data_IF_331643824450
#
_entry.id   IF_331643824450
#
_cell.length_a   1.000
_cell.length_b   1.000
_cell.length_c   1.000
_cell.angle_alpha   90.00
_cell.angle_beta   90.00
_cell.angle_gamma   90.00
#
_symmetry.space_group_name_H-M   'P 1'
#
loop_
_entity.id
_entity.type
_entity.pdbx_description
1 polymer ?
#
# COMPACT_ATOMS: atom_id res chain seq x y z
N UNK A 1 -6.03 -16.16 11.36
CA UNK A 1 -6.70 -15.65 12.57
C UNK A 1 -6.85 -15.42 14.03
N UNK A 2 -6.45 -15.93 14.72
CA UNK A 2 -6.16 -15.79 16.25
C UNK A 2 -4.97 -15.27 16.49
N UNK A 3 -3.64 -15.65 15.68
CA UNK A 3 -2.55 -14.54 16.12
C UNK A 3 -3.07 -12.79 15.76
N UNK A 4 -3.51 -12.97 14.77
CA UNK A 4 -3.77 -11.27 14.12
C UNK A 4 -4.73 -10.78 14.65
N UNK A 5 -5.62 -11.60 15.15
CA UNK A 5 -6.89 -11.18 16.29
C UNK A 5 -6.14 -10.66 17.55
N UNK A 6 -5.22 -11.05 17.82
CA UNK A 6 -4.60 -10.66 19.33
C UNK A 6 -4.00 -9.26 19.06
N UNK A 7 -3.03 -9.93 17.73
CA UNK A 7 -1.79 -8.74 16.81
C UNK A 7 -2.83 -7.04 17.39
N UNK A 8 -3.96 -7.12 16.18
CA UNK A 8 -4.85 -5.88 16.17
C UNK A 8 -5.18 -5.50 17.65
N UNK A 9 -5.86 -7.09 18.33
CA UNK A 9 -6.24 -6.08 19.80
C UNK A 9 -4.87 -5.58 20.59
N UNK A 10 -4.00 -5.91 20.93
CA UNK A 10 -2.93 -5.24 21.49
C UNK A 10 -2.50 -3.92 20.72
N UNK A 11 -2.68 -3.78 19.22
CA UNK A 11 -2.11 -2.40 18.73
C UNK A 11 -3.13 -1.66 19.07
N UNK A 12 -4.56 -1.83 18.67
CA UNK A 12 -5.82 -1.06 19.41
C UNK A 12 -5.74 -0.66 20.53
N UNK A 13 -5.32 -1.28 21.31
CA UNK A 13 -5.46 -1.10 22.89
C UNK A 13 -4.03 -0.32 23.32
N UNK A 14 -2.90 -0.60 22.40
CA UNK A 14 -1.52 0.26 22.77
C UNK A 14 -1.84 1.74 22.02
N UNK A 15 -2.74 1.91 20.97
CA UNK A 15 -3.28 3.28 20.07
C UNK A 15 -4.13 4.09 21.20
N UNK A 16 -5.10 3.30 21.66
CA UNK A 16 -6.06 3.95 22.65
C UNK A 16 -5.32 4.69 24.03
N UNK A 17 -4.09 3.85 24.51
CA UNK A 17 -3.78 3.90 25.85
C UNK A 17 -2.49 5.55 25.60
N UNK A 18 -1.92 5.35 24.16
CA UNK A 18 -1.09 6.59 23.88
C UNK A 18 -2.26 8.05 23.57
N UNK A 19 -2.89 7.82 23.20
CA UNK A 19 -4.10 8.63 22.37
C UNK A 19 -5.10 9.06 23.82
N UNK A 20 -5.11 8.45 24.59
CA UNK A 20 -5.48 9.08 25.91
C UNK A 20 -4.69 9.38 26.96
N UNK A 21 -3.46 9.22 26.57
CA UNK A 21 -2.49 9.81 27.32
C UNK A 21 -1.83 10.83 27.06
N UNK A 22 -1.71 11.06 25.74
CA UNK A 22 -1.75 12.54 25.00
C UNK A 22 -3.18 13.72 25.53
N UNK A 23 -3.99 13.23 24.94
CA UNK A 23 -5.53 13.92 25.41
C UNK A 23 -5.76 14.45 26.69
N UNK A 24 -4.89 13.69 27.92
CA UNK A 24 -4.84 13.90 29.21
C UNK A 24 -3.48 15.02 29.39
N UNK A 25 -2.75 14.46 28.74
CA UNK A 25 -1.28 15.71 29.35
C UNK A 25 -2.12 17.18 28.19
N UNK A 26 -2.39 17.17 27.54
CA UNK A 26 -3.12 18.96 26.90
C UNK A 26 -2.16 19.05 25.89
N UNK A 27 -0.89 18.18 25.40
CA UNK A 27 -0.17 18.27 24.19
C UNK A 27 -0.72 18.28 22.99
N UNK A 28 -0.87 19.35 22.31
CA UNK A 28 -1.55 19.39 21.25
C UNK A 28 -0.90 19.63 20.16
N UNK A 29 0.31 20.45 20.52
CA UNK A 29 1.87 20.39 19.68
C UNK A 29 2.87 19.95 20.25
N UNK A 30 3.37 19.23 19.45
CA UNK A 30 4.65 18.44 19.63
C UNK A 30 5.36 19.71 18.66
N UNK A 31 6.41 20.21 19.74
CA UNK A 31 7.54 20.66 18.90
C UNK A 31 8.42 20.10 17.80
N UNK A 32 8.03 18.90 17.87
CA UNK A 32 8.74 18.37 16.33
C UNK A 32 8.14 17.85 15.18
N UNK A 33 8.53 18.13 13.66
CA UNK A 33 7.06 17.90 13.14
C UNK A 33 7.01 16.23 12.58
N UNK A 34 7.79 15.24 13.06
CA UNK A 34 7.73 13.63 13.48
C UNK A 34 6.06 13.79 14.05
N UNK A 35 6.43 13.99 15.75
CA UNK A 35 5.55 13.94 16.33
C UNK A 35 4.60 14.21 16.26
N UNK A 36 4.45 15.43 15.35
CA UNK A 36 3.06 15.89 15.19
C UNK A 36 1.50 14.93 15.00
N UNK A 37 2.43 14.10 13.89
CA UNK A 37 1.13 13.32 13.74
C UNK A 37 0.70 11.89 14.88
N UNK A 38 1.30 12.17 15.95
CA UNK A 38 0.60 11.65 17.17
C UNK A 38 -0.22 12.18 17.77
N UNK A 39 -0.15 13.59 17.75
CA UNK A 39 -0.50 14.44 18.73
C UNK A 39 -2.11 15.01 17.55
N UNK A 40 -2.14 14.67 16.36
CA UNK A 40 -3.19 15.32 15.49
C UNK A 40 -4.37 15.29 15.18
N UNK A 41 -5.49 15.25 15.79
CA UNK A 41 -6.89 15.46 16.17
C UNK A 41 -7.52 14.37 14.17
N UNK A 42 -8.40 13.85 15.13
CA UNK A 42 -9.02 12.81 13.77
C UNK A 42 -10.01 14.16 13.36
N UNK A 43 -9.55 13.88 11.67
CA UNK A 43 -10.23 15.16 10.87
C UNK A 43 -11.18 14.34 10.03
N UNK A 44 -12.51 14.65 10.12
CA UNK A 44 -13.70 14.09 9.30
C UNK A 44 -12.88 14.06 7.37
N UNK A 45 -13.07 13.24 7.38
CA UNK A 45 -13.39 13.28 5.65
C UNK A 45 -14.24 14.14 4.61
N UNK A 46 -13.78 15.03 3.97
CA UNK A 46 -15.21 15.73 3.23
C UNK A 46 -16.17 14.85 2.35
N UNK A 47 -16.67 15.21 1.73
CA UNK A 47 -17.69 14.14 0.76
C UNK A 47 -16.92 13.76 -0.80
N UNK A 48 -15.86 14.95 -0.79
CA UNK A 48 -14.93 14.43 -2.51
C UNK A 48 -13.78 13.51 -1.71
N UNK A 49 -13.12 13.71 -0.39
CA UNK A 49 -12.66 12.67 -0.22
C UNK A 49 -13.22 11.28 0.44
N UNK A 50 -14.30 11.25 0.64
CA UNK A 50 -14.84 10.23 0.98
C UNK A 50 -15.49 9.45 -0.41
N UNK A 51 -15.83 10.11 -1.66
CA UNK A 51 -15.74 9.95 -3.06
C UNK A 51 -14.60 8.62 -3.57
N UNK A 52 -13.55 9.77 -3.22
CA UNK A 52 -11.92 8.76 -3.47
C UNK A 52 -11.91 7.95 -2.99
N UNK A 53 -11.60 7.57 -1.58
CA UNK A 53 -11.52 6.51 -0.38
C UNK A 53 -12.50 5.17 -0.93
N UNK A 54 -13.92 5.53 -1.17
CA UNK A 54 -14.79 4.80 -1.72
C UNK A 54 -14.49 3.78 -3.07
N UNK A 55 -14.22 4.97 -4.21
CA UNK A 55 -13.57 4.33 -5.70
C UNK A 55 -12.36 3.56 -5.40
N UNK A 56 -11.40 3.69 -4.62
CA UNK A 56 -10.27 3.10 -3.85
C UNK A 56 -10.47 2.11 -3.85
N UNK A 57 -11.47 1.86 -2.90
CA UNK A 57 -11.97 0.42 -2.46
C UNK A 57 -12.42 -0.54 -3.25
N UNK A 58 -13.18 0.44 -4.07
CA UNK A 58 -14.07 -0.54 -5.30
C UNK A 58 -13.29 -1.14 -6.17
N UNK A 59 -12.00 -0.53 -6.40
CA UNK A 59 -10.95 -0.95 -7.42
C UNK A 59 -9.77 -1.51 -7.06
N UNK A 60 -9.56 -1.44 -5.92
CA UNK A 60 -9.22 -2.24 -4.86
C UNK A 60 -9.34 -4.10 -4.70
N UNK A 61 -11.31 -3.96 -4.36
CA UNK A 61 -11.42 -4.87 -4.26
C UNK A 61 -11.75 -5.80 -5.43
N UNK A 62 -12.46 -4.97 -7.02
CA UNK A 62 -11.95 -5.52 -8.03
C UNK A 62 -11.20 -6.14 -8.41
N UNK A 63 -9.88 -5.50 -8.19
CA UNK A 63 -8.32 -6.17 -8.66
C UNK A 63 -7.59 -7.50 -7.67
N UNK A 64 -8.55 -7.36 -6.58
CA UNK A 64 -8.47 -8.73 -5.06
C UNK A 64 -9.71 -9.79 -5.85
N UNK A 65 -10.12 -9.75 -6.61
CA UNK A 65 -10.98 -10.47 -7.23
C UNK A 65 -10.64 -11.21 -8.84
N UNK A 66 -10.15 -10.34 -9.00
CA UNK A 66 -9.42 -10.75 -10.52
C UNK A 66 -8.77 -11.33 -10.33
N UNK A 67 -7.80 -11.14 -9.22
CA UNK A 67 -6.21 -11.79 -9.65
C UNK A 67 -7.09 -13.14 -8.47
N UNK A 68 -7.95 -13.33 -7.72
CA UNK A 68 -8.44 -14.64 -6.90
C UNK A 68 -8.90 -15.39 -7.79
N UNK A 69 -9.65 -14.83 -9.08
CA UNK A 69 -10.12 -15.52 -9.97
C UNK A 69 -8.71 -15.96 -11.20
N UNK A 70 -7.22 -15.16 -11.04
CA UNK A 70 -6.12 -16.12 -12.15
C UNK A 70 -5.77 -16.96 -11.70
N UNK A 71 -5.69 -16.90 -10.25
CA UNK A 71 -4.92 -18.22 -9.48
C UNK A 71 -5.84 -19.17 -9.54
N UNK A 72 -7.20 -18.95 -9.73
CA UNK A 72 -7.72 -20.40 -9.80
C UNK A 72 -7.81 -20.97 -11.13
N UNK A 73 -7.61 -20.36 -12.00
CA UNK A 73 -7.73 -20.56 -13.27
C UNK A 73 -6.26 -20.97 -14.11
N UNK A 74 -5.32 -20.28 -13.86
CA UNK A 74 -3.64 -20.32 -14.09
C UNK A 74 -2.85 -21.33 -13.36
N UNK A 75 -1.63 -22.01 -13.53
CA UNK A 75 -1.31 -22.07 -12.28
C UNK A 75 -0.20 -20.81 -11.77
N UNK A 76 0.59 -20.72 -10.89
CA UNK A 76 1.09 -19.38 -10.21
C UNK A 76 2.31 -18.89 -10.13
N UNK A 77 2.67 -20.09 -11.21
CA UNK A 77 3.80 -19.47 -11.87
C UNK A 77 3.58 -18.78 -13.36
N UNK A 78 2.39 -18.44 -13.91
CA UNK A 78 1.91 -17.97 -14.91
C UNK A 78 1.62 -16.70 -14.18
N UNK A 79 1.20 -16.34 -13.31
CA UNK A 79 0.91 -14.86 -12.42
C UNK A 79 1.48 -14.65 -11.83
N UNK A 80 3.04 -15.19 -11.38
CA UNK A 80 3.76 -14.09 -10.60
C UNK A 80 4.36 -13.41 -11.86
N UNK A 81 4.81 -13.46 -12.48
CA UNK A 81 5.18 -12.23 -13.69
C UNK A 81 4.54 -10.93 -13.94
N UNK A 82 3.10 -11.18 -13.97
CA UNK A 82 2.14 -10.05 -13.90
C UNK A 82 2.33 -9.12 -12.80
N UNK A 83 2.70 -9.56 -11.93
CA UNK A 83 2.26 -8.91 -10.33
C UNK A 83 3.56 -8.44 -10.02
N UNK A 84 4.63 -9.04 -10.59
CA UNK A 84 6.31 -8.14 -10.64
C UNK A 84 5.48 -6.89 -11.99
N UNK A 85 4.62 -6.92 -12.43
CA UNK A 85 4.85 -5.41 -13.56
C UNK A 85 4.05 -4.15 -12.93
N UNK A 86 3.74 -4.55 -11.93
CA UNK A 86 3.19 -3.44 -10.37
C UNK A 86 4.62 -2.75 -10.25
N UNK A 87 5.97 -3.11 -10.27
CA UNK A 87 6.74 -2.51 -9.93
C UNK A 87 7.43 -1.39 -11.15
N UNK A 88 7.14 -1.66 -12.35
CA UNK A 88 6.70 -0.75 -13.10
C UNK A 88 5.83 0.46 -13.20
N UNK A 89 4.60 0.52 -12.62
CA UNK A 89 3.02 1.09 -12.62
C UNK A 89 3.50 1.74 -11.76
N UNK A 90 4.10 1.43 -10.55
CA UNK A 90 4.11 1.97 -8.90
C UNK A 90 5.19 3.83 -9.57
N UNK A 91 6.10 3.65 -9.59
CA UNK A 91 6.83 4.61 -9.88
C UNK A 91 6.06 5.41 -11.16
N UNK A 92 5.42 4.98 -11.86
CA UNK A 92 5.49 5.54 -13.23
C UNK A 92 3.70 6.63 -12.62
N UNK A 93 3.09 5.97 -11.89
CA UNK A 93 2.25 6.74 -11.22
C UNK A 93 2.54 8.17 -10.01
N UNK A 94 3.66 6.97 -9.46
CA UNK A 94 4.11 8.50 -8.36
C UNK A 94 4.68 8.87 -9.19
N UNK A 95 5.48 9.40 -10.46
CA UNK A 95 6.02 10.12 -11.47
C UNK A 95 4.62 10.96 -11.85
N UNK A 96 3.76 10.72 -12.35
CA UNK A 96 2.22 11.24 -13.06
C UNK A 96 1.51 12.12 -12.49
N UNK A 97 1.72 11.50 -11.03
CA UNK A 97 0.57 12.36 -10.40
C UNK A 97 1.18 12.89 -8.83
N UNK A 98 2.49 12.74 -8.68
CA UNK A 98 2.75 13.22 -7.53
C UNK A 98 4.22 14.12 -8.03
N UNK A 99 4.55 14.45 -9.08
CA UNK A 99 6.00 14.47 -9.72
C UNK A 99 7.21 13.74 -8.83
N UNK A 100 7.37 12.92 -8.79
CA UNK A 100 8.35 11.78 -7.77
C UNK A 100 8.85 11.46 -8.91
N UNK A 101 10.13 12.48 -8.70
CA UNK A 101 10.93 12.03 -10.31
C UNK A 101 11.82 10.89 -9.53
N UNK A 102 11.94 9.47 -10.34
CA UNK A 102 12.97 8.52 -9.61
C UNK A 102 13.87 8.68 -9.68
N UNK A 103 14.50 7.64 -8.53
CA UNK A 103 16.14 8.07 -8.63
C UNK A 103 16.64 6.36 -9.36
N UNK A 104 17.93 6.91 -9.46
CA UNK A 104 18.97 6.11 -10.34
C UNK A 104 18.58 4.48 -9.92
N UNK A 105 18.45 4.24 -8.47
CA UNK A 105 18.03 2.95 -8.17
C UNK A 105 16.78 2.67 -8.60
N UNK A 106 15.93 3.52 -7.87
CA UNK A 106 14.39 2.44 -8.40
C UNK A 106 14.31 2.48 -9.92
N UNK A 107 15.01 3.13 -11.11
CA UNK A 107 15.06 2.77 -12.20
C UNK A 107 16.05 1.63 -12.91
N UNK A 108 17.10 1.58 -12.21
CA UNK A 108 17.76 0.46 -12.14
C UNK A 108 16.97 -0.80 -11.24
N UNK A 109 16.23 -1.01 -10.62
CA UNK A 109 15.82 -2.03 -10.02
C UNK A 109 14.27 -2.43 -10.74
N UNK A 110 13.89 -1.61 -11.29
CA UNK A 110 12.29 -1.78 -12.20
C UNK A 110 13.05 -2.34 -13.73
N UNK A 111 14.16 -2.01 -14.17
CA UNK A 111 15.12 -2.54 -15.30
C UNK A 111 15.46 -3.87 -15.17
N UNK A 112 15.94 -4.28 -13.84
CA UNK A 112 16.03 -5.59 -13.59
C UNK A 112 14.83 -6.46 -13.30
N UNK A 113 14.12 -6.03 -12.97
CA UNK A 113 12.74 -6.49 -13.20
C UNK A 113 12.19 -6.86 -14.20
N UNK A 114 12.29 -5.75 -15.10
CA UNK A 114 11.62 -5.97 -16.57
C UNK A 114 12.29 -7.24 -17.07
N UNK A 115 13.83 -7.28 -17.05
CA UNK A 115 14.59 -8.20 -17.94
C UNK A 115 13.78 -9.96 -17.16
N UNK A 116 13.64 -9.56 -15.91
CA UNK A 116 13.38 -10.94 -15.23
C UNK A 116 12.33 -11.65 -15.28
N UNK A 117 11.68 -10.36 -15.41
CA UNK A 117 9.80 -10.78 -16.20
C UNK A 117 9.96 -11.34 -17.81
N UNK A 118 10.60 -10.78 -18.22
CA UNK A 118 10.85 -11.81 -19.87
C UNK A 118 11.59 -12.94 -20.28
N UNK A 119 12.80 -13.19 -18.96
CA UNK A 119 13.15 -14.51 -19.08
C UNK A 119 12.23 -15.38 -18.23
N UNK A 120 11.23 -14.87 -17.16
CA UNK A 120 10.21 -15.65 -17.00
C UNK A 120 9.21 -16.46 -18.18
N UNK A 121 8.61 -15.15 -18.64
CA UNK A 121 7.91 -15.00 -20.10
C UNK A 121 8.47 -16.33 -21.12
N UNK A 122 9.47 -16.29 -21.14
CA UNK A 122 10.57 -16.92 -21.79
C UNK A 122 10.68 -18.41 -21.52
N UNK A 123 10.79 -18.60 -20.41
CA UNK A 123 10.60 -20.67 -19.66
C UNK A 123 9.27 -21.07 -19.79
N UNK A 124 8.39 -20.04 -19.39
CA UNK A 124 7.12 -20.42 -19.81
C UNK A 124 6.34 -21.32 -20.71
N UNK A 125 7.53 -20.69 -22.20
CA UNK A 125 6.95 -20.88 -23.51
C UNK A 125 7.96 -22.65 -23.86
N UNK A 126 8.76 -22.82 -22.67
CA UNK A 126 9.37 -23.88 -23.31
C UNK A 126 8.50 -25.07 -22.73
#
# INVERSE_FOLDING_TARGET
SVMTFYQNGVFLAGALLIAGGTHWMGIEDAGHPSLSFLVRPWTWPTGGDFLLIASCGVIASAGMLLLTHAYRISPANLVTPFEYTGILWAPLWGFLFFGEVPLLTTVTGAVLIAVAGMFALHEARK
#
